data_IF_542438843272
#
_entry.id   IF_542438843272
#
_cell.length_a   1.000
_cell.length_b   1.000
_cell.length_c   1.000
_cell.angle_alpha   90.00
_cell.angle_beta   90.00
_cell.angle_gamma   90.00
#
_symmetry.space_group_name_H-M   'P 1'
#
loop_
_entity.id
_entity.type
_entity.pdbx_description
1 polymer ?
#
# COMPACT_ATOMS: atom_id res chain seq x y z
N UNK A 1 -1.38 6.37 -5.76
CA UNK A 1 -1.22 5.28 -6.18
C UNK A 1 -1.95 4.11 -5.89
N UNK A 2 -3.35 4.67 -4.94
CA UNK A 2 -4.26 3.58 -4.52
C UNK A 2 -4.79 3.09 -6.35
N UNK A 3 -4.77 4.66 -7.19
CA UNK A 3 -5.67 4.58 -8.56
C UNK A 3 -4.80 3.40 -9.11
N UNK A 4 -3.63 3.67 -9.25
CA UNK A 4 -2.28 3.25 -9.96
C UNK A 4 -2.20 1.33 -9.85
N UNK A 5 -2.40 1.54 -8.58
CA UNK A 5 -2.39 -0.31 -8.19
C UNK A 5 -3.83 -0.94 -8.92
N UNK A 6 -4.83 -0.15 -8.73
CA UNK A 6 -6.25 -0.30 -9.47
C UNK A 6 -6.35 -0.51 -11.19
N UNK A 7 -5.04 0.32 -12.07
CA UNK A 7 -5.09 0.20 -13.17
C UNK A 7 -4.47 -1.25 -13.84
N UNK A 8 -3.51 -1.25 -12.33
CA UNK A 8 -2.48 -2.56 -12.84
C UNK A 8 -3.64 -4.17 -13.13
N UNK A 9 -4.38 -3.99 -12.94
CA UNK A 9 -5.31 -5.31 -13.24
C UNK A 9 -5.98 -5.24 -14.32
N UNK A 10 -6.16 -3.78 -15.06
CA UNK A 10 -6.37 -3.52 -16.35
C UNK A 10 -5.54 -4.50 -17.50
N UNK A 11 -3.74 -5.29 -16.96
CA UNK A 11 -3.12 -5.33 -17.32
C UNK A 11 -3.52 -6.72 -18.44
N UNK A 12 -4.38 -7.85 -17.21
CA UNK A 12 -4.66 -9.19 -16.96
C UNK A 12 -6.02 -9.15 -18.19
N UNK A 13 -6.61 -7.97 -18.91
CA UNK A 13 -7.49 -8.10 -20.26
C UNK A 13 -6.30 -8.03 -21.52
N UNK A 14 -5.34 -7.84 -21.36
CA UNK A 14 -4.07 -8.25 -22.83
C UNK A 14 -4.40 -9.68 -22.80
N UNK A 15 -4.27 -10.22 -23.92
CA UNK A 15 -4.40 -11.74 -23.65
C UNK A 15 -2.84 -12.11 -23.57
N UNK A 16 -2.11 -13.43 -23.28
CA UNK A 16 -1.26 -13.73 -22.82
C UNK A 16 0.51 -13.89 -23.90
N UNK A 17 -0.23 -13.95 -25.13
CA UNK A 17 0.66 -14.14 -26.07
C UNK A 17 1.38 -12.49 -26.28
N UNK A 18 0.90 -11.64 -26.56
CA UNK A 18 1.63 -10.44 -25.97
C UNK A 18 2.48 -9.52 -24.58
N UNK A 19 3.62 -10.58 -24.63
CA UNK A 19 4.02 -10.37 -23.66
C UNK A 19 4.37 -8.99 -23.41
N UNK A 20 5.11 -8.46 -24.00
CA UNK A 20 5.79 -7.22 -24.46
C UNK A 20 4.94 -6.11 -23.87
N UNK A 21 3.26 -6.33 -24.29
CA UNK A 21 2.67 -4.93 -24.07
C UNK A 21 2.84 -4.76 -22.49
N UNK A 22 2.56 -6.36 -22.37
CA UNK A 22 1.99 -6.15 -20.88
C UNK A 22 2.77 -5.91 -19.81
N UNK A 23 4.69 -6.61 -20.34
CA UNK A 23 5.85 -5.52 -19.33
C UNK A 23 5.94 -4.58 -19.02
N UNK A 24 5.55 -3.68 -20.54
CA UNK A 24 5.72 -2.36 -20.64
C UNK A 24 5.23 -1.09 -19.91
N UNK A 25 3.49 -1.74 -20.08
CA UNK A 25 2.64 -1.28 -19.13
C UNK A 25 2.94 -1.45 -17.34
N UNK A 26 3.44 -2.69 -17.23
CA UNK A 26 3.76 -2.63 -15.51
C UNK A 26 5.18 -1.81 -15.24
N UNK A 27 5.86 -1.79 -16.05
CA UNK A 27 6.67 -0.96 -15.91
C UNK A 27 6.83 0.88 -15.59
N UNK A 28 5.55 1.09 -17.11
CA UNK A 28 5.40 2.59 -16.54
C UNK A 28 4.46 2.53 -15.51
N UNK A 29 3.81 2.16 -15.02
CA UNK A 29 2.40 2.01 -13.95
C UNK A 29 4.01 2.02 -12.57
N UNK A 30 4.67 0.92 -12.46
CA UNK A 30 5.98 1.24 -11.43
C UNK A 30 6.24 2.39 -11.39
N UNK A 31 7.02 2.90 -12.52
CA UNK A 31 7.56 4.40 -12.96
C UNK A 31 6.66 5.19 -12.31
N UNK A 32 5.38 5.12 -12.53
CA UNK A 32 4.30 6.11 -12.33
C UNK A 32 4.37 6.48 -10.95
N UNK A 33 3.99 5.41 -10.03
CA UNK A 33 3.89 5.15 -8.90
C UNK A 33 5.28 5.70 -7.93
N UNK A 34 6.15 5.10 -8.75
CA UNK A 34 7.50 5.86 -8.23
C UNK A 34 7.31 7.50 -8.20
N UNK A 35 7.26 7.63 -9.44
CA UNK A 35 7.05 9.47 -9.48
C UNK A 35 6.39 10.00 -8.37
N UNK A 36 4.77 9.43 -8.89
CA UNK A 36 3.79 9.97 -7.76
C UNK A 36 4.08 10.18 -6.02
N UNK A 37 4.93 9.20 -5.74
CA UNK A 37 5.78 9.00 -4.07
C UNK A 37 6.78 10.03 -3.93
N UNK A 38 7.27 10.29 -5.09
CA UNK A 38 8.36 11.08 -5.41
C UNK A 38 8.15 12.83 -5.16
N UNK A 39 7.27 13.19 -6.03
CA UNK A 39 5.88 14.38 -6.04
C UNK A 39 5.46 14.37 -4.41
N UNK A 40 4.77 13.69 -4.31
CA UNK A 40 3.93 13.68 -3.07
C UNK A 40 4.82 14.29 -1.91
N UNK A 41 5.78 13.41 -1.57
CA UNK A 41 7.18 14.09 -0.79
C UNK A 41 7.51 14.93 -0.93
N UNK A 42 7.42 15.32 -2.05
CA UNK A 42 8.32 16.68 -2.50
C UNK A 42 6.93 17.92 -1.16
N UNK A 43 5.99 17.80 -2.10
CA UNK A 43 4.65 19.00 -1.63
C UNK A 43 4.48 18.51 -0.08
N UNK A 44 4.77 17.66 0.31
CA UNK A 44 4.71 17.44 2.00
C UNK A 44 5.81 18.29 2.92
N UNK A 45 5.66 18.83 3.37
CA UNK A 45 7.05 19.66 4.25
C UNK A 45 7.58 18.51 4.86
N UNK A 46 8.82 18.45 5.04
CA UNK A 46 9.61 17.07 5.52
C UNK A 46 9.18 16.94 7.09
N UNK A 47 8.41 16.62 7.47
CA UNK A 47 8.09 16.19 9.16
C UNK A 47 8.91 14.19 9.22
N UNK A 48 9.75 14.19 10.10
CA UNK A 48 10.63 13.14 10.23
C UNK A 48 9.79 12.23 10.80
N UNK A 49 8.27 11.90 10.68
CA UNK A 49 7.85 10.87 11.25
C UNK A 49 7.53 10.37 9.36
N UNK A 50 8.01 8.96 9.59
CA UNK A 50 7.38 7.58 8.43
C UNK A 50 5.76 8.33 8.37
N UNK A 51 4.98 8.77 7.96
CA UNK A 51 3.39 8.84 8.16
C UNK A 51 2.91 7.48 7.48
N UNK A 52 1.61 7.29 7.91
CA UNK A 52 0.95 6.26 7.94
C UNK A 52 0.54 6.05 6.32
N UNK A 53 0.56 6.98 5.76
CA UNK A 53 0.64 7.31 4.16
C UNK A 53 1.87 7.46 3.54
N UNK A 54 2.74 7.05 3.91
CA UNK A 54 4.34 6.37 2.92
C UNK A 54 4.19 5.08 3.60
N UNK A 55 3.96 4.48 4.11
CA UNK A 55 3.73 3.14 4.88
C UNK A 55 2.91 2.29 3.41
N UNK A 56 1.48 3.28 3.25
CA UNK A 56 0.96 2.76 2.51
C UNK A 56 1.58 2.81 0.96
N UNK A 57 1.58 3.51 0.56
CA UNK A 57 2.61 4.14 -0.51
C UNK A 57 3.65 3.06 -0.89
N UNK A 58 4.33 2.50 0.15
CA UNK A 58 5.26 1.43 -0.23
C UNK A 58 4.97 0.18 -0.51
N UNK A 59 4.11 -0.23 0.46
CA UNK A 59 3.29 -1.35 0.48
C UNK A 59 2.76 -1.49 -0.72
N UNK A 60 1.78 -0.67 -1.54
CA UNK A 60 1.10 -0.45 -2.92
C UNK A 60 2.61 -0.78 -4.05
N UNK A 61 3.68 -0.06 -3.83
CA UNK A 61 4.59 -0.04 -4.79
C UNK A 61 5.50 -1.66 -4.16
N UNK A 62 5.20 -2.06 -3.59
CA UNK A 62 5.70 -3.58 -3.14
C UNK A 62 5.30 -4.71 -3.79
N UNK A 63 3.90 -4.33 -3.75
CA UNK A 63 2.66 -5.19 -5.20
C UNK A 63 2.82 -5.31 -6.19
N UNK A 64 3.09 -3.97 -6.82
CA UNK A 64 3.51 -3.97 -8.23
C UNK A 64 4.68 -4.29 -8.90
N UNK A 65 5.62 -4.59 -7.76
CA UNK A 65 7.04 -4.97 -7.83
C UNK A 65 6.37 -6.63 -8.44
N UNK A 66 6.02 -7.42 -7.26
CA UNK A 66 5.55 -8.62 -7.28
C UNK A 66 4.81 -8.82 -8.83
N UNK A 67 3.62 -8.42 -8.45
CA UNK A 67 2.91 -8.11 -9.81
C UNK A 67 3.84 -8.32 -11.09
N UNK A 68 4.64 -7.25 -11.65
CA UNK A 68 6.28 -7.46 -12.48
C UNK A 68 6.66 -8.71 -12.71
N UNK A 69 7.24 -8.79 -11.20
CA UNK A 69 7.86 -9.97 -11.30
C UNK A 69 6.99 -11.43 -12.00
N UNK A 70 5.76 -11.45 -11.58
CA UNK A 70 4.63 -12.38 -12.10
C UNK A 70 4.31 -12.42 -13.89
N UNK A 71 4.13 -11.24 -14.37
CA UNK A 71 3.97 -11.19 -15.42
C UNK A 71 5.57 -11.30 -16.56
N UNK A 72 6.91 -11.35 -15.55
CA UNK A 72 7.96 -11.50 -16.26
C UNK A 72 8.50 -13.25 -16.69
N UNK A 73 7.78 -13.74 -15.19
CA UNK A 73 7.69 -14.76 -15.46
C UNK A 73 6.77 -15.74 -16.50
N UNK A 74 5.57 -15.36 -16.73
CA UNK A 74 5.15 -15.56 -17.87
C UNK A 74 5.66 -15.39 -18.87
N UNK A 75 6.04 -14.18 -19.40
CA UNK A 75 6.81 -13.71 -20.49
C UNK A 75 7.85 -14.81 -20.63
N UNK A 76 8.83 -15.27 -19.84
CA UNK A 76 9.87 -15.91 -20.17
C UNK A 76 9.53 -17.78 -20.21
N UNK A 77 8.42 -18.28 -19.77
CA UNK A 77 7.77 -19.63 -19.89
C UNK A 77 7.14 -19.36 -21.48
N UNK A 78 6.65 -18.49 -22.05
CA UNK A 78 5.97 -18.45 -22.95
C UNK A 78 7.64 -18.75 -23.91
N UNK A 79 8.30 -17.68 -23.67
CA UNK A 79 9.18 -17.51 -24.83
C UNK A 79 9.82 -18.74 -25.35
N UNK A 80 10.05 -19.74 -24.01
CA UNK A 80 10.95 -20.95 -23.90
C UNK A 80 9.98 -22.06 -24.63
N UNK A 81 8.72 -21.78 -25.44
CA UNK A 81 7.54 -23.00 -25.20
C UNK A 81 7.94 -23.30 -27.15
N UNK A 82 8.31 -24.79 -27.43
CA UNK A 82 8.43 -24.76 -28.99
C UNK A 82 7.24 -24.72 -29.56
N UNK A 83 7.32 -24.87 -31.10
CA UNK A 83 6.27 -24.19 -31.49
C UNK A 83 5.19 -25.50 -31.93
N UNK A 84 5.45 -26.08 -31.53
CA UNK A 84 4.03 -27.57 -31.72
C UNK A 84 3.34 -27.35 -30.56
N UNK A 85 4.12 -27.17 -29.35
CA UNK A 85 2.85 -27.65 -28.11
C UNK A 85 2.12 -26.35 -28.08
N UNK A 86 2.47 -24.99 -28.57
CA UNK A 86 1.82 -23.56 -28.40
C UNK A 86 0.08 -23.64 -28.46
N UNK A 87 -0.54 -24.00 -28.86
CA UNK A 87 -1.84 -24.24 -29.16
C UNK A 87 -2.35 -25.24 -28.01
N UNK A 88 -1.46 -25.98 -27.27
CA UNK A 88 -1.92 -26.43 -25.85
C UNK A 88 -1.61 -26.08 -24.38
N UNK A 89 -0.50 -25.47 -25.33
CA UNK A 89 0.18 -24.32 -23.48
C UNK A 89 -0.96 -22.99 -23.89
N UNK A 90 -0.71 -22.63 -24.31
CA UNK A 90 -1.87 -21.06 -24.57
C UNK A 90 -3.38 -21.58 -23.40
N UNK A 91 -4.10 -22.63 -24.09
CA UNK A 91 -5.27 -22.77 -22.88
C UNK A 91 -4.73 -23.13 -21.48
N UNK A 92 -3.87 -23.85 -21.23
CA UNK A 92 -3.27 -24.01 -19.34
C UNK A 92 -2.64 -22.75 -19.35
N UNK A 93 -2.05 -21.67 -19.76
CA UNK A 93 -1.36 -20.66 -19.27
C UNK A 93 -2.80 -19.34 -19.51
N UNK A 94 -3.77 -19.59 -20.26
CA UNK A 94 -5.14 -18.97 -19.53
C UNK A 94 -5.67 -19.00 -18.70
N UNK A 95 -5.88 -20.30 -18.20
CA UNK A 95 -6.35 -20.84 -16.96
C UNK A 95 -5.73 -20.36 -15.99
N UNK A 96 -4.15 -20.41 -15.99
CA UNK A 96 -3.37 -20.49 -14.59
C UNK A 96 -3.73 -18.63 -15.03
N UNK A 97 -3.42 -17.66 -15.60
CA UNK A 97 -4.10 -16.57 -15.66
C UNK A 97 -4.92 -15.81 -15.20
N UNK A 98 -6.16 -16.81 -15.17
CA UNK A 98 -7.73 -16.57 -15.12
C UNK A 98 -7.31 -16.54 -13.04
N UNK A 99 -6.66 -18.12 -12.45
CA UNK A 99 -6.38 -18.42 -11.45
C UNK A 99 -5.47 -16.91 -10.72
N UNK A 100 -4.53 -16.92 -10.98
CA UNK A 100 -3.86 -15.88 -10.21
C UNK A 100 -5.05 -14.33 -10.21
N UNK A 101 -5.28 -14.13 -11.44
CA UNK A 101 -6.13 -12.89 -11.13
C UNK A 101 -7.16 -12.80 -9.65
N UNK A 102 -8.18 -14.25 -9.98
CA UNK A 102 -8.59 -14.61 -8.83
C UNK A 102 -7.97 -14.04 -7.44
N UNK A 103 -6.67 -14.78 -7.27
CA UNK A 103 -5.88 -14.41 -6.13
C UNK A 103 -5.40 -13.42 -6.16
N UNK A 104 -4.82 -12.40 -7.04
CA UNK A 104 -4.76 -11.57 -7.17
C UNK A 104 -5.79 -10.46 -6.45
N UNK A 105 -6.43 -10.51 -7.23
CA UNK A 105 -8.10 -9.61 -6.63
C UNK A 105 -8.15 -10.05 -5.01
N UNK A 106 -8.08 -10.83 -4.58
CA UNK A 106 -8.57 -11.40 -3.27
C UNK A 106 -7.38 -10.94 -2.16
N UNK A 107 -6.24 -11.10 -2.93
CA UNK A 107 -4.95 -10.39 -1.89
C UNK A 107 -5.15 -8.92 -1.73
N UNK A 108 -5.41 -8.26 -2.82
CA UNK A 108 -5.78 -6.94 -3.26
C UNK A 108 -6.67 -6.28 -1.86
N UNK A 109 -8.07 -7.14 -2.10
CA UNK A 109 -8.74 -6.95 -1.33
C UNK A 109 -8.73 -6.17 0.29
N UNK A 110 -7.84 -8.28 0.82
CA UNK A 110 -7.98 -8.23 1.97
C UNK A 110 -6.79 -7.46 2.74
N UNK A 111 -5.44 -6.65 1.75
CA UNK A 111 -4.82 -5.94 2.00
C UNK A 111 -5.17 -4.63 2.30
N UNK A 112 -5.99 -4.21 1.21
CA UNK A 112 -6.74 -2.91 1.50
C UNK A 112 -7.70 -2.59 2.48
N UNK A 113 -8.45 -4.14 3.24
CA UNK A 113 -9.23 -3.70 3.89
C UNK A 113 -8.97 -3.71 5.37
N UNK A 114 -7.16 -4.74 5.21
CA UNK A 114 -6.86 -4.55 6.49
C UNK A 114 -5.90 -2.81 6.83
N UNK A 115 -5.75 -2.47 5.91
CA UNK A 115 -4.91 -1.16 5.58
C UNK A 115 -6.20 -0.40 5.83
N UNK A 116 -7.10 -0.02 5.41
CA UNK A 116 -8.17 0.61 5.77
C UNK A 116 -8.96 0.47 7.62
N UNK A 117 -8.39 -0.59 7.83
CA UNK A 117 -8.71 -1.14 9.57
C UNK A 117 -8.02 -0.91 10.02
N UNK A 118 -6.89 -0.56 9.60
CA UNK A 118 -5.62 -0.20 10.20
C UNK A 118 -5.61 1.68 10.27
N UNK A 119 -5.77 2.15 9.13
CA UNK A 119 -5.68 3.29 9.12
C UNK A 119 -6.86 4.16 9.56
N UNK A 120 -8.17 3.52 9.66
CA UNK A 120 -9.31 4.23 10.72
C UNK A 120 -8.73 3.81 12.23
N UNK A 121 -8.40 2.87 12.55
CA UNK A 121 -8.46 2.62 14.25
C UNK A 121 -7.09 3.47 14.65
N UNK A 122 -5.77 3.64 13.39
CA UNK A 122 -4.71 4.39 14.27
C UNK A 122 -4.68 6.04 14.65
N UNK A 123 -5.80 6.64 14.06
CA UNK A 123 -6.12 8.28 14.53
C UNK A 123 -6.87 8.35 15.44
N UNK A 124 -7.94 7.23 15.70
CA UNK A 124 -8.91 7.18 16.83
C UNK A 124 -7.84 7.02 17.90
N UNK A 125 -7.17 5.55 18.11
CA UNK A 125 -6.61 5.19 19.12
C UNK A 125 -5.63 6.64 19.50
N UNK A 126 -4.81 7.23 18.67
CA UNK A 126 -3.74 7.99 19.31
C UNK A 126 -4.88 9.33 19.59
N UNK A 127 -5.78 9.92 18.93
CA UNK A 127 -6.51 10.79 19.46
C UNK A 127 -7.66 10.58 21.11
N UNK A 128 -7.96 9.43 21.16
CA UNK A 128 -7.85 9.13 22.64
C UNK A 128 -6.87 8.49 23.55
N UNK A 129 -5.47 8.50 23.10
CA UNK A 129 -4.80 8.96 24.17
C UNK A 129 -4.15 9.92 24.58
N UNK A 130 -4.40 10.95 23.18
CA UNK A 130 -4.22 12.34 23.89
C UNK A 130 -4.94 12.84 24.69
N UNK A 131 -6.48 12.88 24.48
CA UNK A 131 -7.28 13.21 25.37
C UNK A 131 -6.71 12.66 27.01
N UNK A 132 -6.31 11.64 26.66
CA UNK A 132 -6.11 10.97 28.27
C UNK A 132 -4.40 11.77 29.45
N UNK A 133 -4.06 12.08 28.16
CA UNK A 133 -2.75 12.51 28.66
C UNK A 133 -2.70 14.10 29.33
N UNK A 134 -4.05 15.07 28.48
CA UNK A 134 -4.04 16.26 28.47
C UNK A 134 -4.63 15.91 29.67
N UNK A 135 -5.65 15.53 29.69
CA UNK A 135 -6.76 14.81 31.28
C UNK A 135 -5.56 14.98 32.69
N UNK A 136 -4.52 14.46 32.42
CA UNK A 136 -3.41 13.83 33.74
C UNK A 136 -2.57 14.88 33.82
N UNK A 137 -1.91 15.55 32.54
CA UNK A 137 -1.68 17.19 32.49
C UNK A 137 -2.63 18.23 33.43
N UNK A 138 -3.42 18.28 33.39
CA UNK A 138 -4.39 19.42 33.74
C UNK A 138 -4.52 18.65 35.53
N UNK A 139 -4.58 18.04 35.74
CA UNK A 139 -4.56 16.74 36.79
C UNK A 139 -3.39 17.38 37.65
N UNK A 140 -2.42 16.98 37.06
CA UNK A 140 -0.93 17.85 37.93
C UNK A 140 -0.69 19.04 38.21
N UNK A 141 -1.48 20.42 37.11
CA UNK A 141 -1.13 21.48 37.30
C UNK A 141 -2.25 21.66 38.49
N UNK A 142 -3.48 21.03 38.57
CA UNK A 142 -4.46 21.70 39.77
C UNK A 142 -3.87 21.71 41.12
N UNK A 143 -3.02 20.15 41.54
CA UNK A 143 -2.46 19.55 42.07
C UNK A 143 -1.70 21.01 42.79
N UNK A 144 -0.63 21.06 42.18
CA UNK A 144 0.00 22.32 42.26
C UNK A 144 -0.12 23.12 42.63
N UNK A 145 -1.24 24.08 42.08
CA UNK A 145 -1.52 24.97 42.25
C UNK A 145 -2.15 25.24 43.52
N UNK A 146 -2.98 23.99 44.17
CA UNK A 146 -3.65 23.78 45.94
C UNK A 146 -2.16 23.77 46.31
N UNK A 147 -1.18 22.86 46.29
CA UNK A 147 0.05 23.30 47.24
C UNK A 147 -0.10 24.41 47.62
N UNK A 148 0.64 25.56 46.39
CA UNK A 148 1.05 26.55 46.48
C UNK A 148 0.21 27.69 47.29
N UNK A 149 -1.09 27.19 47.13
CA UNK A 149 -2.37 28.32 47.57
C UNK A 149 -2.05 27.98 49.35
N UNK A 150 -1.88 26.81 49.73
CA UNK A 150 -1.83 26.29 50.63
C UNK A 150 -0.56 27.01 51.90
N UNK A 151 0.41 26.63 50.59
CA UNK A 151 1.82 27.16 51.32
C UNK A 151 1.88 28.84 51.54
N UNK A 152 1.16 29.39 50.75
CA UNK A 152 0.68 30.69 51.04
C UNK A 152 0.51 31.60 51.89
N UNK A 153 -1.02 30.72 52.37
CA UNK A 153 -1.84 31.13 53.30
C UNK A 153 -1.07 30.68 54.68
N UNK A 154 -0.20 29.88 54.67
CA UNK A 154 0.12 29.63 56.34
C UNK A 154 1.46 30.27 56.23
N UNK A 155 2.13 31.85 55.95
CA UNK A 155 2.60 32.26 55.94
C UNK A 155 2.25 33.55 56.77
#
# INVERSE_FOLDING_TARGET
>A
ILLITLLSFCIFAIPPHLTGNRIQISCTLLLTSITFRWTVNRSLPTISYLTSMDIYAILCIFILIILCIWHAILGSLIYLSVPDLRVTQDMWLAYIDRWIFMTAISIFAIIHIVLLTWLYSVPLKYRRQMVKKDFKYRQSIAKEKKALNYTLLSI
#
